data_IF_499313985950
#
_entry.id   IF_499313985950
#
_cell.length_a   1.000
_cell.length_b   1.000
_cell.length_c   1.000
_cell.angle_alpha   90.00
_cell.angle_beta   90.00
_cell.angle_gamma   90.00
#
_symmetry.space_group_name_H-M   'P 1'
#
loop_
_entity.id
_entity.type
_entity.pdbx_description
1 polymer ?
#
# COMPACT_ATOMS: atom_id res chain seq x y z
N UNK A 1 -14.36 -12.40 5.38
CA UNK A 1 -13.95 -11.21 4.42
C UNK A 1 -14.77 -12.21 3.45
N UNK A 2 -15.78 -11.25 2.23
CA UNK A 2 -15.94 -11.49 0.91
C UNK A 2 -15.55 -10.99 0.10
N UNK A 3 -15.22 -11.70 -0.62
CA UNK A 3 -14.97 -11.36 -2.33
C UNK A 3 -13.26 -10.51 -1.46
N UNK A 4 -12.68 -9.93 -2.86
CA UNK A 4 -11.33 -9.46 -2.73
C UNK A 4 -11.03 -8.30 -3.61
N UNK A 5 -10.40 -7.29 -3.29
CA UNK A 5 -11.00 -5.71 -3.58
C UNK A 5 -9.45 -5.29 -3.69
N UNK A 6 -8.87 -4.98 -4.93
CA UNK A 6 -7.70 -4.39 -4.99
C UNK A 6 -7.74 -2.77 -4.82
N UNK A 7 -6.71 -2.29 -4.44
CA UNK A 7 -5.77 -0.85 -4.04
C UNK A 7 -5.29 -0.51 -5.20
N UNK A 8 -5.64 0.83 -5.82
CA UNK A 8 -4.63 1.91 -6.88
C UNK A 8 -5.00 3.23 -6.12
N UNK A 9 -3.61 3.83 -6.71
CA UNK A 9 -3.58 4.80 -5.84
C UNK A 9 -2.49 5.88 -7.56
N UNK A 10 -3.22 6.94 -7.36
CA UNK A 10 -2.46 7.89 -8.25
C UNK A 10 -2.59 9.39 -7.99
N UNK A 11 -1.21 10.60 -7.82
CA UNK A 11 -1.09 11.77 -7.98
C UNK A 11 -1.44 12.52 -9.22
N UNK A 12 -1.56 11.92 -10.18
CA UNK A 12 -1.76 12.63 -12.00
C UNK A 12 -3.46 12.34 -12.30
N UNK A 13 -3.54 10.84 -12.06
CA UNK A 13 -4.79 10.51 -12.54
C UNK A 13 -6.07 10.77 -11.38
N UNK A 14 -7.11 11.39 -11.99
CA UNK A 14 -7.96 11.98 -11.01
C UNK A 14 -8.89 10.50 -10.39
N UNK A 15 -8.95 9.25 -11.16
CA UNK A 15 -9.46 7.88 -11.26
C UNK A 15 -8.95 6.56 -11.51
N UNK A 16 -7.68 6.57 -10.75
CA UNK A 16 -7.03 5.24 -11.24
C UNK A 16 -7.85 4.13 -11.77
N UNK A 17 -7.85 3.48 -12.24
CA UNK A 17 -8.09 2.04 -12.54
C UNK A 17 -7.20 0.82 -12.11
N UNK A 18 -7.77 -0.23 -12.46
CA UNK A 18 -6.87 -1.50 -12.49
C UNK A 18 -6.36 -2.01 -13.26
N UNK A 19 -5.85 -0.88 -14.61
CA UNK A 19 -5.69 -1.04 -16.00
C UNK A 19 -3.86 -0.19 -16.19
N UNK A 20 -2.77 -0.58 -16.19
CA UNK A 20 -1.81 -0.59 -15.85
C UNK A 20 -1.06 0.76 -16.08
N UNK A 21 -1.33 1.68 -16.97
CA UNK A 21 -1.50 3.02 -17.42
C UNK A 21 -2.39 4.14 -16.34
N UNK A 22 -3.05 3.86 -15.57
CA UNK A 22 -3.92 4.15 -14.96
C UNK A 22 -3.81 4.51 -13.75
N UNK A 23 -2.73 4.05 -12.76
CA UNK A 23 -2.14 4.35 -11.48
C UNK A 23 -0.47 4.64 -11.66
N UNK A 24 -0.07 5.00 -10.25
CA UNK A 24 1.31 5.58 -9.66
C UNK A 24 1.41 4.34 -8.99
N UNK A 25 0.84 3.59 -8.41
CA UNK A 25 0.95 2.89 -7.45
C UNK A 25 -0.19 1.93 -6.91
N UNK A 26 0.12 0.66 -6.65
CA UNK A 26 -0.53 -0.61 -6.69
C UNK A 26 -0.74 -1.03 -5.86
N UNK A 27 -1.69 -2.31 -4.77
CA UNK A 27 -1.98 -3.84 -4.45
C UNK A 27 -2.70 -4.55 -4.52
N UNK A 28 -2.44 -5.36 -5.15
CA UNK A 28 -3.36 -6.41 -6.16
C UNK A 28 -2.77 -7.82 -5.14
N UNK A 29 -3.42 -8.05 -4.42
CA UNK A 29 -3.19 -9.35 -3.42
C UNK A 29 -4.14 -9.74 -3.09
N UNK A 30 -4.64 -11.09 -3.03
CA UNK A 30 -5.88 -12.41 -2.72
C UNK A 30 -5.93 -12.06 -1.09
N UNK A 31 -5.35 -10.88 -0.54
CA UNK A 31 -5.26 -10.31 0.81
C UNK A 31 -5.91 -9.27 1.18
N UNK A 32 -4.90 -8.61 2.30
CA UNK A 32 -4.45 -7.20 2.72
C UNK A 32 -4.27 -6.25 2.08
N UNK A 33 -4.65 -5.34 1.62
CA UNK A 33 -3.91 -4.28 0.35
C UNK A 33 -3.43 -3.07 0.86
N UNK A 34 -2.36 -2.65 0.90
CA UNK A 34 -1.96 -1.67 1.38
C UNK A 34 -1.00 -0.98 0.58
N UNK A 35 -1.45 0.72 0.17
CA UNK A 35 -0.72 1.31 -0.41
C UNK A 35 0.44 2.33 0.77
N UNK A 36 1.52 2.90 0.23
CA UNK A 36 2.26 3.91 1.38
C UNK A 36 2.50 4.81 0.02
N UNK A 37 1.85 5.82 0.89
CA UNK A 37 1.80 7.29 -0.56
C UNK A 37 3.18 7.80 -0.02
N UNK A 38 4.22 8.40 -0.95
CA UNK A 38 5.23 9.10 -0.85
C UNK A 38 5.27 10.55 -0.36
N UNK A 39 6.00 11.08 0.25
CA UNK A 39 5.85 12.49 0.85
C UNK A 39 5.89 13.03 0.13
N UNK A 40 6.68 12.95 -1.08
CA UNK A 40 6.99 13.65 -2.63
C UNK A 40 5.76 13.55 -3.90
N UNK A 41 4.51 12.40 -3.23
CA UNK A 41 3.36 12.65 -4.11
C UNK A 41 2.85 13.98 -3.88
N UNK A 42 1.98 14.70 -5.17
CA UNK A 42 1.64 15.85 -5.22
C UNK A 42 0.29 15.53 -4.92
N UNK A 43 -0.27 16.58 -3.66
CA UNK A 43 -1.76 16.17 -3.65
C UNK A 43 -2.70 17.22 -4.44
N UNK A 44 -3.64 16.75 -5.10
CA UNK A 44 -4.71 15.29 -4.23
C UNK A 44 -4.02 14.27 -4.83
N UNK A 45 -3.94 13.44 -3.56
CA UNK A 45 -3.76 11.81 -4.13
C UNK A 45 -5.15 11.16 -4.65
N UNK A 46 -5.40 10.71 -5.68
CA UNK A 46 -6.44 10.16 -5.69
C UNK A 46 -6.37 8.41 -5.80
N UNK A 47 -7.68 7.83 -5.29
CA UNK A 47 -7.81 5.97 -5.08
C UNK A 47 -8.83 5.49 -5.47
N UNK A 48 -8.41 4.55 -6.11
CA UNK A 48 -9.85 3.45 -7.06
C UNK A 48 -9.82 2.30 -6.24
N UNK A 49 -10.72 1.59 -5.66
CA UNK A 49 -10.74 0.10 -5.36
C UNK A 49 -11.91 -0.46 -6.29
N UNK A 50 -11.17 -1.64 -6.89
CA UNK A 50 -12.05 -2.84 -7.57
C UNK A 50 -12.05 -3.92 -7.27
N UNK A 51 -13.04 -4.75 -7.64
CA UNK A 51 -13.23 -5.85 -6.90
C UNK A 51 -12.19 -6.79 -7.89
N UNK A 52 -11.86 -7.78 -7.03
CA UNK A 52 -11.16 -9.04 -8.59
C UNK A 52 -12.15 -9.97 -9.02
N UNK A 53 -12.25 -9.99 -10.45
CA UNK A 53 -12.98 -11.08 -11.21
C UNK A 53 -13.53 -11.98 -10.83
N UNK A 54 -12.92 -12.63 -9.97
CA UNK A 54 -13.22 -14.26 -9.52
C UNK A 54 -14.39 -14.06 -8.44
N UNK A 55 -14.87 -13.39 -7.65
CA UNK A 55 -15.36 -12.33 -6.91
C UNK A 55 -16.81 -12.01 -7.24
N UNK A 56 -17.64 -12.87 -7.34
CA UNK A 56 -19.01 -11.77 -7.49
C UNK A 56 -19.34 -10.20 -7.14
N UNK A 57 -19.18 -10.38 -5.60
CA UNK A 57 -19.55 -9.15 -4.43
C UNK A 57 -17.95 -9.17 -3.59
N UNK A 58 -17.39 -7.94 -3.84
CA UNK A 58 -16.16 -7.49 -2.55
C UNK A 58 -16.90 -7.08 -1.80
N UNK A 59 -16.32 -7.01 -0.37
CA UNK A 59 -16.51 -6.03 0.99
C UNK A 59 -15.18 -5.74 1.48
N UNK A 60 -14.97 -4.30 1.66
CA UNK A 60 -14.08 -3.78 2.17
C UNK A 60 -14.11 -2.78 3.26
N UNK A 61 -13.23 -2.37 3.76
CA UNK A 61 -13.07 -1.48 4.55
C UNK A 61 -11.67 -0.25 4.51
N UNK A 62 -11.82 0.76 3.81
CA UNK A 62 -10.78 1.46 3.19
C UNK A 62 -10.75 2.49 4.59
N UNK A 63 -9.19 2.29 5.21
CA UNK A 63 -8.84 3.42 6.34
C UNK A 63 -7.59 4.18 5.90
N UNK A 64 -7.51 4.66 5.96
CA UNK A 64 -6.52 6.33 5.55
C UNK A 64 -5.97 7.00 6.77
N UNK A 65 -4.74 6.46 7.02
CA UNK A 65 -3.83 7.08 8.44
C UNK A 65 -2.50 7.82 7.73
N UNK A 66 -2.32 9.19 8.51
CA UNK A 66 -1.00 9.79 8.26
C UNK A 66 -0.11 8.78 9.33
N UNK A 67 1.25 8.65 8.16
CA UNK A 67 2.33 7.84 9.60
C UNK A 67 3.33 8.85 9.61
N UNK A 68 3.46 8.96 11.16
CA UNK A 68 4.04 10.38 11.40
C UNK A 68 5.52 9.17 11.52
N UNK A 69 7.03 9.60 10.99
CA UNK A 69 7.88 8.96 11.15
C UNK A 69 8.62 9.69 11.92
N UNK A 70 9.00 9.39 13.23
CA UNK A 70 10.20 10.34 14.11
C UNK A 70 11.67 10.18 13.37
N UNK A 71 11.81 10.92 12.88
CA UNK A 71 13.28 10.76 12.44
C UNK A 71 14.23 11.10 13.46
N UNK A 72 14.67 9.37 13.68
CA UNK A 72 16.22 9.20 14.39
C UNK A 72 17.42 10.23 14.60
N UNK A 73 16.96 11.13 15.40
CA UNK A 73 18.42 11.68 15.85
C UNK A 73 18.92 11.24 17.02
N UNK A 74 19.79 10.52 16.72
CA UNK A 74 20.83 9.94 17.82
C UNK A 74 20.89 9.79 18.93
N UNK A 75 19.96 8.73 19.99
CA UNK A 75 21.04 8.01 20.90
C UNK A 75 20.24 7.16 21.70
N UNK A 76 20.93 5.95 22.83
CA UNK A 76 20.34 5.00 23.61
C UNK A 76 20.15 5.15 24.26
N UNK A 77 18.77 4.60 24.88
CA UNK A 77 18.42 3.89 25.59
C UNK A 77 16.99 3.28 25.32
N UNK A 78 17.38 2.04 26.01
CA UNK A 78 16.51 0.55 26.44
C UNK A 78 15.38 0.80 26.63
N UNK A 79 14.01 0.99 26.06
CA UNK A 79 12.83 0.40 26.54
C UNK A 79 11.66 -0.36 25.38
N UNK A 80 11.96 -2.06 25.42
CA UNK A 80 11.17 -3.39 24.76
C UNK A 80 9.51 -3.04 24.42
N UNK A 81 9.32 -2.35 23.55
CA UNK A 81 7.55 -2.83 23.40
C UNK A 81 7.19 -2.38 22.02
N UNK A 82 7.71 -1.25 21.36
CA UNK A 82 6.88 -0.48 20.30
C UNK A 82 7.56 -0.70 19.08
N UNK A 83 9.11 -1.01 18.98
CA UNK A 83 9.47 -1.24 18.31
C UNK A 83 9.49 -2.25 17.13
N UNK A 84 9.07 -3.49 17.52
CA UNK A 84 9.04 -4.84 16.85
C UNK A 84 7.77 -4.78 15.96
N UNK A 85 6.50 -4.11 16.03
CA UNK A 85 5.56 -3.38 15.07
C UNK A 85 6.00 -2.90 14.07
N UNK A 86 7.11 -1.73 14.36
CA UNK A 86 7.07 -1.11 13.29
C UNK A 86 8.17 -1.35 12.79
N UNK A 87 9.01 -2.32 13.06
CA UNK A 87 10.18 -2.78 12.45
C UNK A 87 9.61 -4.08 11.30
N UNK A 88 8.93 -4.73 11.80
CA UNK A 88 8.24 -5.75 10.95
C UNK A 88 7.33 -5.58 10.10
N UNK A 89 6.68 -4.38 9.88
CA UNK A 89 6.05 -3.49 9.00
C UNK A 89 6.66 -2.81 8.11
N UNK A 90 7.83 -2.35 8.48
CA UNK A 90 9.14 -1.59 7.68
C UNK A 90 9.60 -2.72 6.64
N UNK A 91 10.02 -3.94 7.29
CA UNK A 91 10.46 -5.50 6.84
C UNK A 91 9.23 -5.64 5.58
N UNK A 92 7.72 -5.99 5.72
CA UNK A 92 7.11 -6.11 4.85
C UNK A 92 6.74 -5.06 3.92
N UNK A 93 6.89 -4.03 4.25
CA UNK A 93 6.84 -2.73 2.95
C UNK A 93 8.39 -3.08 2.11
N UNK A 94 9.03 -3.39 2.64
CA UNK A 94 10.52 -3.38 2.30
C UNK A 94 10.13 -4.79 1.34
N UNK A 95 9.97 -6.20 1.38
CA UNK A 95 9.58 -7.17 0.80
C UNK A 95 8.52 -6.81 -0.35
N UNK A 96 7.28 -6.28 -0.13
CA UNK A 96 6.04 -6.49 -0.88
C UNK A 96 6.61 -5.29 -2.31
N UNK A 97 7.49 -4.38 -2.05
CA UNK A 97 8.04 -3.83 -2.56
C UNK A 97 8.87 -4.14 -4.01
N UNK A 98 9.50 -4.89 -2.86
CA UNK A 98 10.79 -6.08 -4.10
C UNK A 98 9.84 -6.63 -5.08
N UNK A 99 8.66 -7.85 -4.70
CA UNK A 99 8.14 -8.51 -4.77
C UNK A 99 7.14 -8.43 -5.75
N UNK A 100 6.48 -7.10 -6.05
CA UNK A 100 5.35 -6.05 -7.22
C UNK A 100 6.60 -6.12 -8.46
N UNK A 101 8.37 -5.97 -8.10
CA UNK A 101 9.05 -5.83 -9.52
C UNK A 101 9.15 -6.81 -9.83
N UNK A 102 9.23 -8.36 -9.01
CA UNK A 102 9.46 -9.84 -9.52
C UNK A 102 8.30 -10.19 -10.45
N UNK A 103 6.75 -9.73 -10.35
CA UNK A 103 5.71 -10.02 -10.53
C UNK A 103 5.82 -8.88 -12.49
N UNK A 104 5.97 -7.79 -12.30
CA UNK A 104 6.58 -7.04 -13.66
C UNK A 104 7.37 -8.01 -14.79
N UNK A 105 8.72 -8.68 -14.06
CA UNK A 105 9.80 -9.14 -14.94
C UNK A 105 9.36 -11.06 -15.21
N UNK A 106 8.31 -11.23 -14.56
CA UNK A 106 7.48 -12.88 -14.78
C UNK A 106 6.47 -12.86 -15.85
N UNK A 107 5.84 -11.98 -16.08
CA UNK A 107 4.45 -11.70 -16.88
C UNK A 107 4.84 -10.41 -17.57
#
# INVERSE_FOLDING_TARGET
ITGDADLYASQIISKPTYEPDHYCLQSATCGEDTIFIPKGFKRPVSIGVYGHPSHEISKYTLLVSEVIVEDDTSSYDETSGNTYKTRDRIRDILFFANLDLLFELLF
#
